data_IF_122943506587
#
_entry.id   IF_122943506587
#
_cell.length_a   1.000
_cell.length_b   1.000
_cell.length_c   1.000
_cell.angle_alpha   90.00
_cell.angle_beta   90.00
_cell.angle_gamma   90.00
#
_symmetry.space_group_name_H-M   'P 1'
#
loop_
_entity.id
_entity.type
_entity.pdbx_description
1 polymer ?
#
# COMPACT_ATOMS: atom_id res chain seq x y z
N UNK A 1 42.97 43.62 5.33
CA UNK A 1 41.52 44.29 5.45
C UNK A 1 40.99 44.74 4.46
N UNK A 2 40.30 43.64 3.89
CA UNK A 2 39.34 43.86 2.45
C UNK A 2 37.64 43.73 3.33
N UNK A 3 37.38 44.54 3.11
CA UNK A 3 35.31 44.14 3.09
C UNK A 3 35.09 44.62 2.09
N UNK A 4 34.56 43.27 2.09
CA UNK A 4 34.05 42.96 0.53
C UNK A 4 32.33 42.71 1.22
N UNK A 5 31.40 43.58 0.38
CA UNK A 5 29.95 43.43 0.91
C UNK A 5 29.59 42.35 0.08
N UNK A 6 29.14 41.10 0.42
CA UNK A 6 27.93 39.97 0.15
C UNK A 6 26.69 40.84 0.15
N UNK A 7 26.00 41.14 -1.45
CA UNK A 7 25.06 41.79 -1.56
C UNK A 7 24.35 39.95 -2.00
N UNK A 8 22.89 40.28 -1.39
CA UNK A 8 21.81 39.53 -1.91
C UNK A 8 21.91 38.10 -1.96
N UNK A 9 20.82 37.66 -0.85
CA UNK A 9 19.52 36.87 -1.60
C UNK A 9 18.53 36.99 -0.45
N UNK A 10 17.35 38.15 -0.32
CA UNK A 10 16.45 37.33 0.52
C UNK A 10 15.28 36.97 -0.39
N UNK A 11 14.36 35.76 -0.32
CA UNK A 11 13.28 35.11 -0.90
C UNK A 11 12.20 36.34 -1.25
N UNK A 12 12.28 36.76 -2.23
CA UNK A 12 10.73 37.30 -2.65
C UNK A 12 9.49 37.16 -2.13
N UNK A 13 8.82 37.52 -1.28
CA UNK A 13 7.92 37.40 -0.64
C UNK A 13 6.73 37.75 -2.17
N UNK A 14 5.95 36.45 -2.28
CA UNK A 14 4.98 36.97 -3.39
C UNK A 14 3.93 38.12 -3.02
N UNK A 15 3.53 39.16 -3.81
CA UNK A 15 2.95 40.02 -3.36
C UNK A 15 1.79 39.91 -3.44
N UNK A 16 0.86 40.27 -2.51
CA UNK A 16 -0.96 40.14 -2.38
C UNK A 16 -1.40 40.84 -3.58
N UNK A 17 -1.68 40.08 -4.79
CA UNK A 17 -2.28 40.90 -6.08
C UNK A 17 -3.71 41.43 -5.23
N UNK A 18 -4.09 42.40 -5.16
CA UNK A 18 -5.64 42.85 -4.76
C UNK A 18 -6.26 42.66 -6.01
N UNK A 19 -6.90 41.22 -5.76
CA UNK A 19 -7.97 41.19 -6.64
C UNK A 19 -9.00 41.96 -7.12
N UNK A 20 -8.78 43.38 -7.73
CA UNK A 20 -9.06 44.81 -7.77
C UNK A 20 -11.29 44.62 -8.00
N UNK A 21 -11.62 45.83 -7.77
CA UNK A 21 -13.13 45.59 -7.39
C UNK A 21 -13.99 44.67 -8.36
N UNK A 22 -13.76 44.23 -9.50
CA UNK A 22 -14.37 43.26 -10.43
C UNK A 22 -14.46 41.98 -10.06
N UNK A 23 -13.68 41.68 -8.79
CA UNK A 23 -13.29 39.88 -8.66
C UNK A 23 -14.38 40.28 -7.42
N UNK A 24 -14.43 41.03 -6.67
CA UNK A 24 -15.25 41.62 -5.14
C UNK A 24 -16.62 41.28 -5.71
N UNK A 25 -17.26 42.39 -6.88
CA UNK A 25 -18.49 42.43 -7.44
C UNK A 25 -19.09 41.09 -7.71
N UNK A 26 -18.10 40.70 -8.71
CA UNK A 26 -18.14 38.71 -9.05
C UNK A 26 -18.32 37.70 -7.75
N UNK A 27 -18.31 38.11 -6.89
CA UNK A 27 -18.14 37.42 -5.50
C UNK A 27 -19.83 37.38 -5.18
N UNK A 28 -19.61 38.92 -4.66
CA UNK A 28 -21.10 39.20 -4.29
C UNK A 28 -22.35 38.47 -5.23
N UNK A 29 -22.42 39.03 -6.96
CA UNK A 29 -23.37 38.18 -7.55
C UNK A 29 -23.32 37.00 -7.52
N UNK A 30 -21.92 36.10 -7.23
CA UNK A 30 -22.04 34.54 -7.03
C UNK A 30 -23.24 34.16 -5.83
N UNK A 31 -22.78 35.37 -4.86
CA UNK A 31 -23.38 34.71 -3.46
C UNK A 31 -25.06 35.27 -3.63
N UNK A 32 -25.53 36.54 -4.45
CA UNK A 32 -26.61 36.16 -4.44
C UNK A 32 -27.32 35.17 -5.32
N UNK A 33 -26.90 34.88 -6.24
CA UNK A 33 -27.27 33.54 -6.82
C UNK A 33 -27.37 32.42 -6.31
N UNK A 34 -26.44 32.20 -5.13
CA UNK A 34 -26.36 30.65 -4.57
C UNK A 34 -27.45 30.88 -3.49
N UNK A 35 -27.70 32.53 -2.65
CA UNK A 35 -29.15 32.69 -1.68
C UNK A 35 -30.11 32.50 -2.64
N UNK A 36 -30.99 32.43 -3.87
CA UNK A 36 -31.87 32.70 -4.57
C UNK A 36 -32.15 31.00 -5.31
N UNK A 37 -30.60 30.42 -5.36
CA UNK A 37 -30.85 28.70 -5.53
C UNK A 37 -31.17 28.26 -4.20
N UNK A 38 -30.77 28.70 -3.16
CA UNK A 38 -30.85 28.42 -1.61
C UNK A 38 -32.48 28.23 -1.48
N UNK A 39 -32.95 29.74 -1.56
CA UNK A 39 -34.10 29.87 -1.40
C UNK A 39 -35.15 29.36 -2.23
N UNK A 40 -34.79 28.79 -3.91
CA UNK A 40 -35.92 28.05 -4.10
C UNK A 40 -36.10 26.40 -3.96
N UNK A 41 -34.86 25.98 -3.25
CA UNK A 41 -34.44 24.84 -3.12
C UNK A 41 -35.29 24.35 -1.55
N UNK A 42 -35.15 25.56 -0.57
CA UNK A 42 -36.18 25.49 0.63
C UNK A 42 -37.64 25.60 0.20
N UNK A 43 -38.00 26.24 -0.79
CA UNK A 43 -39.53 26.83 -1.13
C UNK A 43 -39.82 25.26 -1.89
N UNK A 44 -39.07 24.50 -2.20
CA UNK A 44 -39.25 22.88 -2.99
C UNK A 44 -39.29 21.59 -1.70
N UNK A 45 -38.74 22.05 -0.85
CA UNK A 45 -38.39 21.58 0.29
C UNK A 45 -39.69 21.59 1.13
N UNK A 46 -40.13 22.94 0.97
CA UNK A 46 -41.62 23.00 2.30
C UNK A 46 -42.56 22.45 1.79
N UNK A 47 -42.97 21.96 -0.13
CA UNK A 47 -43.68 21.77 -0.14
C UNK A 47 -43.96 19.95 0.25
N UNK A 48 -42.83 19.45 0.77
CA UNK A 48 -42.47 18.02 1.17
C UNK A 48 -42.96 17.60 2.27
N UNK A 49 -43.09 18.90 3.39
CA UNK A 49 -43.19 18.56 4.96
C UNK A 49 -44.40 18.56 5.61
N UNK A 50 -46.15 18.38 4.73
CA UNK A 50 -47.00 18.32 5.27
C UNK A 50 -47.45 16.78 4.77
N UNK A 51 -46.98 15.78 4.84
CA UNK A 51 -47.54 14.13 5.28
C UNK A 51 -46.59 13.37 5.93
N UNK A 52 -46.79 13.72 7.10
CA UNK A 52 -46.45 12.39 8.15
C UNK A 52 -47.67 12.13 9.53
N UNK A 53 -48.25 11.14 8.79
CA UNK A 53 -48.84 10.06 10.06
C UNK A 53 -49.45 8.84 9.51
N UNK A 54 -48.73 8.01 9.59
CA UNK A 54 -49.37 6.42 9.50
C UNK A 54 -50.05 6.20 11.11
N UNK A 55 -51.19 5.06 10.14
CA UNK A 55 -50.89 3.37 10.59
C UNK A 55 -51.18 2.70 9.71
N UNK A 56 -49.89 1.76 9.47
CA UNK A 56 -50.09 -0.07 9.41
C UNK A 56 -51.96 -0.46 9.05
N UNK A 57 -51.50 -1.67 8.35
CA UNK A 57 -52.39 -3.04 7.81
C UNK A 57 -52.18 -3.38 6.66
N UNK A 58 -52.26 -4.61 7.34
CA UNK A 58 -51.56 -6.03 6.54
C UNK A 58 -52.10 -6.09 4.88
N UNK A 59 -51.68 -6.96 4.20
CA UNK A 59 -51.42 -8.10 3.46
C UNK A 59 -52.88 -8.31 2.61
N UNK A 60 -53.03 -8.03 1.24
CA UNK A 60 -53.86 -9.01 -0.27
C UNK A 60 -53.45 -8.36 -0.99
N UNK A 61 -53.19 -9.56 -1.62
CA UNK A 61 -52.80 -9.46 -3.43
C UNK A 61 -54.30 -8.89 -3.91
N UNK A 62 -54.22 -7.83 -4.99
CA UNK A 62 -55.02 -7.95 -6.30
C UNK A 62 -54.61 -7.22 -7.47
N UNK A 63 -54.73 -8.11 -8.69
CA UNK A 63 -53.82 -7.44 -9.86
C UNK A 63 -55.14 -6.31 -10.53
N UNK A 64 -54.47 -4.85 -10.33
CA UNK A 64 -55.26 -4.15 -11.65
C UNK A 64 -54.36 -3.76 -12.77
N UNK A 65 -54.83 -4.10 -13.61
CA UNK A 65 -54.43 -3.70 -15.20
C UNK A 65 -54.22 -2.01 -15.35
N UNK A 66 -53.07 -1.52 -15.25
CA UNK A 66 -52.94 0.08 -15.60
C UNK A 66 -53.55 0.19 -16.97
N UNK A 67 -54.75 0.37 -16.93
CA UNK A 67 -55.22 1.02 -18.47
C UNK A 67 -54.92 2.34 -19.24
N UNK A 68 -54.40 2.90 -20.45
CA UNK A 68 -53.74 3.42 -20.99
C UNK A 68 -54.47 4.80 -21.14
N UNK A 69 -54.00 6.32 -21.51
CA UNK A 69 -54.44 7.37 -21.37
C UNK A 69 -55.16 7.34 -22.45
N UNK A 70 -54.70 6.55 -23.34
CA UNK A 70 -55.38 6.84 -24.69
C UNK A 70 -56.82 6.73 -25.13
N UNK A 71 -57.38 5.90 -24.20
CA UNK A 71 -58.90 5.51 -24.83
C UNK A 71 -60.04 6.33 -23.81
N UNK A 72 -59.63 7.51 -23.07
CA UNK A 72 -60.24 8.60 -22.46
C UNK A 72 -60.13 9.77 -23.29
N UNK A 73 -59.23 10.08 -24.71
CA UNK A 73 -59.17 11.32 -25.31
C UNK A 73 -60.36 10.81 -26.58
N UNK A 74 -60.32 9.74 -26.65
CA UNK A 74 -61.21 9.23 -27.76
C UNK A 74 -62.82 9.65 -27.85
N UNK A 75 -63.51 9.32 -26.08
CA UNK A 75 -64.71 9.64 -25.98
C UNK A 75 -65.02 10.40 -26.10
N UNK A 76 -64.19 11.88 -25.43
CA UNK A 76 -64.29 13.50 -25.08
C UNK A 76 -64.38 14.54 -26.50
N UNK A 77 -63.51 13.87 -27.80
CA UNK A 77 -63.91 14.12 -29.07
C UNK A 77 -65.32 14.05 -29.65
N UNK A 78 -65.77 12.93 -29.54
CA UNK A 78 -67.11 12.86 -29.99
C UNK A 78 -67.92 13.37 -29.55
N UNK A 79 -67.94 13.65 -27.84
CA UNK A 79 -69.86 14.20 -27.25
C UNK A 79 -69.26 15.92 -27.93
N UNK A 80 -68.37 16.33 -27.87
CA UNK A 80 -67.97 17.90 -28.28
C UNK A 80 -68.75 18.59 -29.13
N UNK A 81 -68.73 17.64 -30.89
CA UNK A 81 -68.74 17.93 -31.74
C UNK A 81 -70.78 18.13 -32.31
N UNK A 82 -71.28 17.65 -31.12
CA UNK A 82 -73.16 17.19 -31.78
C UNK A 82 -73.49 18.15 -30.97
N UNK A 83 -73.44 19.01 -29.73
CA UNK A 83 -73.77 19.90 -29.32
C UNK A 83 -73.92 21.20 -29.41
N UNK A 84 -72.72 21.51 -30.67
CA UNK A 84 -72.59 22.88 -30.93
C UNK A 84 -74.02 23.87 -32.59
N UNK A 85 -74.50 23.19 -32.69
CA UNK A 85 -75.57 23.64 -33.98
C UNK A 85 -76.69 23.91 -33.19
N UNK A 86 -76.89 23.35 -32.04
CA UNK A 86 -78.72 23.82 -31.56
C UNK A 86 -78.36 25.17 -30.29
N UNK A 87 -77.48 25.59 -30.31
CA UNK A 87 -77.46 26.58 -29.23
C UNK A 87 -76.79 28.32 -29.61
N UNK A 88 -77.37 28.41 -31.28
CA UNK A 88 -76.40 29.89 -31.56
C UNK A 88 -77.64 31.04 -31.86
N UNK A 89 -79.02 30.51 -31.45
CA UNK A 89 -79.55 31.80 -31.48
C UNK A 89 -79.78 32.77 -30.04
N UNK A 90 -79.40 32.79 -28.91
CA UNK A 90 -79.64 33.35 -28.22
C UNK A 90 -78.53 33.91 -27.23
N UNK A 91 -77.37 33.73 -28.22
CA UNK A 91 -76.27 34.44 -27.56
C UNK A 91 -75.72 35.71 -28.34
N UNK A 92 -75.21 36.71 -27.52
CA UNK A 92 -74.74 38.00 -27.64
C UNK A 92 -73.87 38.09 -28.67
N UNK A 93 -73.14 39.32 -29.43
CA UNK A 93 -72.40 38.96 -30.26
C UNK A 93 -70.89 38.88 -29.72
N UNK A 94 -70.55 39.37 -28.48
CA UNK A 94 -69.35 39.07 -27.97
C UNK A 94 -69.53 37.44 -27.18
N UNK A 95 -70.28 37.31 -26.60
CA UNK A 95 -70.03 35.69 -26.23
C UNK A 95 -69.66 34.85 -27.34
N UNK A 96 -70.40 34.73 -28.70
CA UNK A 96 -69.57 34.35 -29.66
C UNK A 96 -68.34 34.35 -30.03
N UNK A 97 -68.37 35.35 -30.02
CA UNK A 97 -66.11 36.27 -30.06
C UNK A 97 -65.70 35.65 -29.35
N UNK A 98 -65.82 35.39 -27.50
CA UNK A 98 -65.48 34.59 -26.88
C UNK A 98 -65.26 33.42 -26.41
N UNK A 99 -66.20 32.40 -27.25
CA UNK A 99 -66.25 30.60 -27.92
C UNK A 99 -65.79 30.95 -28.68
N UNK A 100 -65.40 31.53 -30.10
CA UNK A 100 -64.66 31.30 -31.11
C UNK A 100 -63.22 31.57 -30.61
N UNK A 101 -62.70 32.44 -29.72
CA UNK A 101 -61.57 32.65 -29.27
C UNK A 101 -60.81 31.48 -27.96
N UNK A 102 -61.53 31.59 -27.38
CA UNK A 102 -61.73 29.86 -26.42
C UNK A 102 -61.64 28.94 -27.21
N UNK A 103 -62.16 28.52 -28.28
CA UNK A 103 -61.85 27.53 -29.36
C UNK A 103 -60.75 27.21 -30.13
N UNK A 104 -60.54 28.58 -30.43
CA UNK A 104 -59.10 28.79 -31.26
C UNK A 104 -57.32 28.84 -30.65
N UNK A 105 -57.83 29.37 -28.78
CA UNK A 105 -56.85 28.88 -28.27
C UNK A 105 -56.60 27.80 -27.61
N UNK A 106 -57.83 26.67 -27.18
CA UNK A 106 -57.54 25.78 -27.14
C UNK A 106 -56.63 24.51 -28.22
N UNK A 107 -57.36 24.95 -29.59
CA UNK A 107 -56.81 24.27 -30.97
C UNK A 107 -55.11 24.56 -30.78
N UNK A 108 -54.92 26.05 -30.31
CA UNK A 108 -53.28 26.68 -30.56
C UNK A 108 -53.05 25.84 -28.98
N UNK A 109 -53.35 25.43 -27.66
CA UNK A 109 -52.62 24.92 -26.99
C UNK A 109 -52.53 23.12 -27.17
N UNK A 110 -53.41 22.73 -28.04
CA UNK A 110 -53.55 21.23 -28.33
C UNK A 110 -52.26 21.31 -29.39
N UNK A 111 -51.95 21.87 -30.51
CA UNK A 111 -51.35 22.06 -31.56
C UNK A 111 -49.63 22.25 -30.89
N UNK A 112 -49.56 23.19 -29.90
CA UNK A 112 -48.35 22.96 -29.51
C UNK A 112 -47.79 22.07 -28.57
N UNK A 113 -48.89 21.25 -27.69
CA UNK A 113 -48.65 19.86 -27.08
C UNK A 113 -48.45 18.72 -28.21
N UNK A 114 -48.75 18.97 -28.99
CA UNK A 114 -48.36 17.98 -29.87
C UNK A 114 -46.83 18.42 -30.70
N UNK A 115 -46.78 19.57 -31.33
CA UNK A 115 -45.39 20.09 -31.44
C UNK A 115 -44.42 19.45 -30.38
N UNK A 116 -44.74 19.76 -29.15
CA UNK A 116 -43.94 19.30 -28.12
C UNK A 116 -43.66 17.88 -27.61
N UNK A 117 -44.67 17.41 -27.73
CA UNK A 117 -44.52 15.62 -27.59
C UNK A 117 -43.60 14.78 -28.97
N UNK A 118 -44.02 15.53 -30.16
CA UNK A 118 -43.12 15.27 -31.07
C UNK A 118 -41.71 15.37 -31.02
N UNK A 119 -41.20 16.68 -30.59
CA UNK A 119 -39.95 17.11 -30.67
C UNK A 119 -39.26 16.12 -29.21
N UNK A 120 -40.18 15.65 -28.30
CA UNK A 120 -39.75 14.79 -27.44
C UNK A 120 -39.49 13.25 -27.85
N UNK A 121 -40.44 13.07 -28.91
CA UNK A 121 -40.14 11.57 -29.17
C UNK A 121 -38.98 12.22 -30.13
N UNK A 122 -39.19 12.80 -31.26
CA UNK A 122 -37.66 12.95 -32.20
C UNK A 122 -36.54 13.07 -30.66
N UNK A 123 -36.17 13.62 -29.63
CA UNK A 123 -35.23 14.52 -29.08
C UNK A 123 -34.48 12.85 -28.38
N UNK A 124 -35.80 12.32 -27.81
CA UNK A 124 -35.80 10.85 -27.03
C UNK A 124 -35.03 9.31 -27.94
N UNK A 125 -35.45 9.24 -29.32
CA UNK A 125 -35.37 8.66 -30.42
C UNK A 125 -33.78 9.34 -30.81
N UNK A 126 -33.51 10.06 -30.93
CA UNK A 126 -31.78 10.71 -31.39
C UNK A 126 -31.09 10.30 -29.77
N UNK A 127 -31.52 10.24 -28.59
CA UNK A 127 -30.89 9.87 -27.50
C UNK A 127 -30.97 8.25 -27.53
N UNK A 128 -31.65 7.60 -27.71
CA UNK A 128 -31.81 6.14 -28.15
C UNK A 128 -30.76 5.32 -29.05
N UNK A 129 -31.10 6.43 -30.25
CA UNK A 129 -30.31 6.17 -30.99
C UNK A 129 -28.77 6.73 -31.68
N UNK A 130 -28.52 7.90 -30.81
CA UNK A 130 -27.28 8.23 -30.03
C UNK A 130 -26.66 7.05 -29.27
N UNK A 131 -25.52 7.23 -29.14
CA UNK A 131 -24.35 6.08 -28.57
C UNK A 131 -25.05 6.10 -26.89
N UNK A 132 -26.05 4.97 -26.28
CA UNK A 132 -26.37 4.84 -25.27
C UNK A 132 -25.58 3.50 -24.99
N UNK A 133 -24.88 4.09 -23.75
CA UNK A 133 -23.64 3.20 -23.31
C UNK A 133 -22.23 3.48 -24.15
N UNK A 134 -21.83 4.71 -23.78
CA UNK A 134 -20.53 4.78 -24.19
C UNK A 134 -19.95 3.88 -22.58
N UNK A 135 -19.77 2.67 -22.96
CA UNK A 135 -18.87 1.53 -22.39
C UNK A 135 -17.74 1.81 -22.94
N UNK A 136 -16.62 1.64 -21.75
CA UNK A 136 -14.93 1.87 -22.53
C UNK A 136 -15.11 0.84 -23.61
N UNK A 137 -14.44 0.65 -24.54
CA UNK A 137 -14.43 -0.19 -26.08
C UNK A 137 -13.63 -1.71 -24.65
N UNK A 138 -14.33 -2.88 -24.73
CA UNK A 138 -14.25 -3.94 -23.50
C UNK A 138 -12.98 -4.68 -24.35
N UNK A 139 -12.52 -4.93 -25.59
CA UNK A 139 -11.94 -6.02 -25.99
C UNK A 139 -10.83 -4.66 -27.13
N UNK A 140 -9.44 -5.81 -27.44
CA UNK A 140 -8.37 -4.72 -27.91
C UNK A 140 -9.09 -4.31 -29.82
N UNK A 141 -9.40 -5.63 -29.73
CA UNK A 141 -10.37 -5.25 -30.89
C UNK A 141 -11.53 -4.17 -31.34
N UNK A 142 -12.54 -3.92 -30.39
CA UNK A 142 -12.99 -3.02 -30.46
C UNK A 142 -12.36 -1.30 -30.24
N UNK A 143 -11.04 -1.32 -29.72
CA UNK A 143 -10.12 0.13 -29.33
C UNK A 143 -9.70 0.00 -30.85
N UNK A 144 -9.36 -0.74 -31.22
CA UNK A 144 -8.43 -1.12 -33.09
C UNK A 144 -9.51 -0.47 -33.40
N UNK A 145 -10.83 -0.68 -34.00
CA UNK A 145 -11.90 -0.30 -34.95
C UNK A 145 -12.31 0.89 -34.56
N UNK A 146 -12.67 1.38 -33.48
CA UNK A 146 -13.11 2.64 -32.81
C UNK A 146 -11.55 3.52 -33.25
N UNK A 147 -10.23 3.38 -32.70
CA UNK A 147 -9.14 4.29 -33.32
C UNK A 147 -9.32 4.50 -34.59
N UNK A 148 -9.66 3.69 -35.15
CA UNK A 148 -9.73 3.63 -36.93
C UNK A 148 -11.06 4.59 -37.23
N UNK A 149 -11.85 4.56 -36.53
CA UNK A 149 -13.30 5.41 -36.80
C UNK A 149 -13.03 6.94 -36.52
N UNK A 150 -12.30 7.14 -35.32
CA UNK A 150 -12.37 8.51 -34.42
C UNK A 150 -10.57 8.42 -34.27
N UNK A 151 -9.40 8.67 -35.69
CA UNK A 151 -7.86 8.68 -35.44
C UNK A 151 -7.12 9.91 -34.75
N UNK A 152 -7.66 11.18 -34.62
CA UNK A 152 -7.18 12.03 -33.71
C UNK A 152 -8.38 12.02 -32.04
N UNK A 153 -9.06 11.50 -32.08
CA UNK A 153 -8.97 11.36 -30.36
C UNK A 153 -8.63 10.02 -30.04
N UNK A 154 -8.12 8.98 -30.65
CA UNK A 154 -7.16 7.61 -30.34
C UNK A 154 -6.05 8.16 -30.08
N UNK A 155 -5.01 9.03 -31.07
CA UNK A 155 -4.15 9.69 -30.67
C UNK A 155 -3.58 10.87 -29.56
N UNK A 156 -5.05 11.39 -28.83
CA UNK A 156 -4.74 12.27 -28.06
C UNK A 156 -4.96 11.02 -26.67
N UNK A 157 -5.85 10.16 -26.77
CA UNK A 157 -6.16 9.28 -25.91
C UNK A 157 -4.95 8.43 -25.33
N UNK A 158 -4.48 8.09 -26.59
CA UNK A 158 -2.95 7.08 -26.45
C UNK A 158 -1.65 8.21 -25.98
N UNK A 159 -2.02 9.79 -26.22
CA UNK A 159 -1.01 10.22 -25.84
C UNK A 159 -1.06 10.69 -24.51
N UNK A 160 -2.26 10.65 -23.96
CA UNK A 160 -2.77 10.71 -22.65
C UNK A 160 -2.24 9.54 -21.49
N UNK A 161 -2.59 8.65 -22.12
CA UNK A 161 -2.37 7.12 -21.66
C UNK A 161 -0.88 7.27 -21.30
N UNK A 162 -0.05 7.59 -22.26
CA UNK A 162 1.49 7.07 -22.18
C UNK A 162 1.97 8.35 -21.22
N UNK A 163 1.52 9.37 -21.66
CA UNK A 163 1.63 10.27 -20.50
C UNK A 163 1.42 9.70 -18.73
N UNK A 164 0.20 9.27 -18.86
CA UNK A 164 -0.04 8.87 -17.40
C UNK A 164 0.47 7.47 -17.14
N UNK A 165 0.95 6.56 -17.82
CA UNK A 165 1.48 5.32 -17.27
C UNK A 165 3.02 6.13 -17.40
N UNK A 166 3.48 6.81 -18.30
CA UNK A 166 4.74 7.26 -17.85
C UNK A 166 4.94 7.82 -16.55
N UNK A 167 3.75 8.42 -15.80
CA UNK A 167 3.33 9.15 -14.34
C UNK A 167 3.39 8.10 -13.52
N UNK A 168 2.74 7.15 -13.54
CA UNK A 168 2.52 5.90 -13.25
C UNK A 168 3.87 4.81 -12.42
N UNK A 169 4.61 4.80 -14.01
CA UNK A 169 6.48 4.32 -13.87
C UNK A 169 6.66 5.08 -13.23
N UNK A 170 6.94 6.38 -13.16
CA UNK A 170 7.65 7.25 -12.04
C UNK A 170 7.75 6.94 -11.03
N UNK A 171 6.44 6.92 -10.50
CA UNK A 171 6.19 6.66 -9.26
C UNK A 171 6.63 5.26 -8.58
N UNK A 172 6.40 4.68 -9.59
CA UNK A 172 6.88 2.91 -9.12
C UNK A 172 8.36 2.55 -9.02
N UNK A 173 9.01 3.60 -9.94
CA UNK A 173 9.96 3.62 -10.07
C UNK A 173 11.21 4.32 -8.55
N UNK A 174 10.22 5.59 -8.20
CA UNK A 174 10.78 5.89 -6.86
C UNK A 174 10.89 5.23 -5.97
N UNK A 175 9.21 4.42 -5.55
CA UNK A 175 9.09 3.30 -4.96
C UNK A 175 10.16 2.39 -4.93
N UNK A 176 10.63 1.51 -5.60
CA UNK A 176 11.43 1.03 -6.23
C UNK A 176 12.74 1.29 -5.93
N UNK A 177 13.05 2.05 -6.35
CA UNK A 177 14.57 3.02 -5.93
C UNK A 177 14.93 2.96 -4.24
N UNK A 178 13.97 3.79 -3.94
CA UNK A 178 13.37 3.95 -2.04
C UNK A 178 13.47 2.67 -1.48
N UNK A 179 13.06 1.28 -2.09
CA UNK A 179 12.65 -0.03 -1.69
C UNK A 179 14.04 -0.49 -1.88
N UNK A 180 14.89 -0.46 -2.76
CA UNK A 180 16.17 -1.24 -3.17
C UNK A 180 17.26 -0.30 -1.96
N UNK A 181 17.57 0.98 -1.91
CA UNK A 181 17.84 1.45 -0.94
C UNK A 181 17.89 1.47 0.47
N UNK A 182 16.63 1.29 0.99
CA UNK A 182 16.20 0.21 2.21
C UNK A 182 17.04 -0.76 2.24
N UNK A 183 16.56 -1.95 1.30
CA UNK A 183 17.53 -3.24 1.64
C UNK A 183 18.97 -3.00 0.95
N UNK A 184 19.66 -2.29 0.64
CA UNK A 184 20.91 -2.03 1.24
C UNK A 184 21.39 -1.56 2.24
N UNK A 185 20.80 -0.84 3.03
CA UNK A 185 20.95 -0.40 4.30
C UNK A 185 20.43 -1.52 5.20
N UNK A 186 19.64 -2.57 4.92
CA UNK A 186 19.18 -3.46 5.96
C UNK A 186 19.97 -4.31 5.41
N UNK A 187 20.65 -4.85 4.07
CA UNK A 187 22.32 -5.74 4.56
C UNK A 187 23.22 -5.34 5.01
N UNK A 188 23.47 -4.19 4.85
CA UNK A 188 24.34 -3.19 5.46
C UNK A 188 24.04 -3.50 7.01
N UNK A 189 23.64 -3.07 7.67
CA UNK A 189 23.36 -2.73 8.99
C UNK A 189 23.13 -4.14 9.71
N UNK A 190 22.62 -5.56 8.96
CA UNK A 190 22.71 -6.80 9.10
C UNK A 190 24.12 -7.18 9.37
N UNK A 191 25.21 -6.73 8.40
CA UNK A 191 26.45 -7.41 8.12
C UNK A 191 27.19 -6.46 9.31
N UNK A 192 26.99 -5.22 9.56
CA UNK A 192 27.97 -4.24 10.73
C UNK A 192 27.35 -5.50 12.23
N UNK A 193 26.22 -5.21 12.21
CA UNK A 193 25.88 -6.13 13.51
C UNK A 193 26.23 -7.32 13.52
N UNK A 194 26.48 -8.25 12.57
CA UNK A 194 26.68 -9.86 12.79
C UNK A 194 28.52 -9.38 12.98
N UNK A 195 29.13 -8.29 12.06
CA UNK A 195 30.36 -8.13 12.82
C UNK A 195 30.86 -7.53 13.91
N UNK A 196 30.10 -6.38 14.59
CA UNK A 196 30.00 -6.08 16.01
C UNK A 196 29.54 -7.37 17.00
N UNK A 197 29.25 -7.89 16.46
CA UNK A 197 28.89 -9.33 17.84
C UNK A 197 30.41 -10.61 17.77
N UNK A 198 30.96 -10.25 16.69
CA UNK A 198 32.47 -10.62 16.88
C UNK A 198 33.63 -9.95 17.41
N UNK A 199 33.08 -8.25 17.10
CA UNK A 199 34.03 -7.75 17.40
C UNK A 199 33.76 -6.24 18.05
N UNK A 200 33.12 -6.55 19.68
CA UNK A 200 33.10 -5.10 20.07
C UNK A 200 33.57 -3.54 19.90
N UNK A 201 34.73 -3.43 19.45
CA UNK A 201 35.45 -2.85 18.72
C UNK A 201 35.69 -2.33 17.65
N UNK A 202 34.67 -2.72 16.63
CA UNK A 202 34.50 -2.78 15.50
C UNK A 202 34.26 -0.84 15.09
N UNK A 203 33.40 -0.34 15.85
CA UNK A 203 33.35 0.82 15.71
C UNK A 203 34.56 1.72 15.95
N UNK A 204 35.14 1.66 16.98
CA UNK A 204 36.42 2.17 17.04
C UNK A 204 37.31 1.84 16.07
N UNK A 205 37.13 1.14 15.78
CA UNK A 205 38.48 0.54 14.93
C UNK A 205 38.29 1.62 12.78
N UNK A 206 36.72 1.12 12.84
CA UNK A 206 36.23 1.48 11.70
C UNK A 206 36.46 3.26 11.64
N UNK A 207 36.73 4.16 12.82
CA UNK A 207 37.33 5.49 12.72
C UNK A 207 38.90 5.40 12.96
N UNK A 208 39.42 4.70 13.20
CA UNK A 208 40.90 4.78 13.52
C UNK A 208 41.73 4.87 12.15
N UNK A 209 42.41 5.66 11.77
CA UNK A 209 43.15 6.18 10.86
C UNK A 209 44.14 5.23 10.60
N UNK A 210 44.79 4.57 11.79
CA UNK A 210 45.87 3.69 12.34
C UNK A 210 45.53 2.08 11.01
N UNK A 211 43.73 1.68 11.29
CA UNK A 211 43.56 0.82 10.67
C UNK A 211 43.35 0.51 9.19
N UNK A 212 43.02 2.09 9.03
CA UNK A 212 42.86 2.34 7.49
C UNK A 212 44.42 2.53 6.67
N UNK A 213 45.23 3.36 7.35
CA UNK A 213 46.71 2.87 6.65
C UNK A 213 47.30 1.60 6.49
N UNK A 214 46.94 0.85 7.74
CA UNK A 214 47.21 -0.27 7.67
C UNK A 214 46.62 -1.38 6.54
N UNK A 215 45.17 -0.97 6.08
CA UNK A 215 44.89 -1.75 5.34
C UNK A 215 44.95 -1.40 3.95
N UNK A 216 45.39 -0.08 3.69
CA UNK A 216 46.00 0.53 2.69
C UNK A 216 47.16 -0.02 2.11
N UNK A 217 48.10 -0.58 3.09
CA UNK A 217 49.54 -1.44 2.60
C UNK A 217 48.95 -2.75 2.46
N UNK A 218 47.76 -3.16 2.81
CA UNK A 218 47.09 -5.09 2.68
C UNK A 218 46.70 -4.97 1.03
N UNK A 219 46.94 -6.18 0.64
CA UNK A 219 46.66 -6.73 -0.85
C UNK A 219 45.67 -6.60 -1.20
N UNK A 220 44.76 -6.12 -2.19
CA UNK A 220 43.48 -6.00 -3.19
C UNK A 220 42.21 -6.80 -1.93
N UNK A 221 42.28 -7.77 -1.91
CA UNK A 221 41.01 -8.52 -0.95
C UNK A 221 40.98 -8.41 -0.05
N UNK A 222 42.33 -7.58 0.61
CA UNK A 222 41.64 -7.01 2.15
C UNK A 222 40.92 -5.72 1.86
N UNK A 223 41.43 -4.77 1.15
CA UNK A 223 40.77 -3.19 0.96
C UNK A 223 39.56 -3.87 0.28
N UNK A 224 38.81 -4.60 -1.06
CA UNK A 224 37.96 -5.20 -1.44
C UNK A 224 37.00 -5.70 -0.38
N UNK A 225 36.97 -6.38 0.87
CA UNK A 225 36.61 -6.71 1.52
C UNK A 225 36.30 -5.48 2.66
N UNK A 226 36.74 -4.56 3.25
CA UNK A 226 36.51 -3.35 3.79
C UNK A 226 35.73 -2.54 2.92
N UNK A 227 35.62 -2.08 1.58
CA UNK A 227 35.32 -0.92 1.48
C UNK A 227 34.58 -0.96 -0.14
N UNK A 228 34.73 -2.38 -0.63
CA UNK A 228 33.56 -2.27 -1.77
C UNK A 228 32.65 -3.82 -1.67
N UNK A 229 32.86 -4.48 -0.57
CA UNK A 229 32.23 -5.61 -0.52
C UNK A 229 32.02 -5.73 1.34
N UNK A 230 31.10 -4.88 2.06
CA UNK A 230 31.14 -4.33 2.91
C UNK A 230 29.61 -5.28 4.04
N UNK A 231 29.34 -5.92 2.94
CA UNK A 231 27.87 -6.49 2.69
C UNK A 231 28.32 -7.86 3.27
N UNK A 232 29.75 -8.62 2.85
CA UNK A 232 29.92 -9.99 3.27
C UNK A 232 30.37 -9.53 5.18
N UNK A 233 30.17 -10.14 5.71
CA UNK A 233 30.62 -10.08 7.40
C UNK A 233 31.53 -10.74 7.53
N UNK A 234 32.00 -11.89 7.14
CA UNK A 234 32.79 -12.82 7.22
C UNK A 234 34.13 -12.71 6.80
N UNK A 235 34.00 -12.24 5.81
CA UNK A 235 35.08 -11.55 5.07
C UNK A 235 36.08 -10.55 5.86
N UNK A 236 35.37 -9.44 6.39
CA UNK A 236 35.41 -8.16 7.23
C UNK A 236 35.98 -8.82 8.43
N UNK A 237 35.11 -9.71 9.52
CA UNK A 237 35.72 -10.49 10.02
C UNK A 237 36.97 -10.68 10.38
N UNK A 238 37.72 -11.26 9.35
CA UNK A 238 38.60 -12.38 8.96
C UNK A 238 39.79 -10.97 8.99
N UNK A 239 39.40 -10.20 8.26
CA UNK A 239 40.52 -8.97 7.71
C UNK A 239 40.57 -8.23 9.40
N UNK A 240 39.60 -7.58 10.33
CA UNK A 240 39.81 -7.15 11.24
C UNK A 240 40.62 -8.17 12.64
N UNK A 241 40.32 -9.62 12.80
CA UNK A 241 41.13 -10.37 13.39
C UNK A 241 42.56 -10.61 12.41
N UNK A 242 43.01 -10.50 11.14
CA UNK A 242 44.16 -10.40 10.54
C UNK A 242 45.51 -8.59 11.43
N UNK A 243 44.44 -8.01 11.44
CA UNK A 243 44.70 -6.27 11.89
C UNK A 243 45.23 -6.64 13.53
N UNK A 244 44.65 -7.15 14.20
CA UNK A 244 44.84 -7.41 15.43
C UNK A 244 45.85 -8.27 16.12
N UNK A 245 45.84 -9.53 14.98
CA UNK A 245 47.02 -10.14 14.80
C UNK A 245 48.58 -9.72 15.00
N UNK A 246 48.39 -8.58 13.48
CA UNK A 246 49.84 -8.23 12.83
C UNK A 246 49.99 -6.80 14.09
N UNK A 247 49.56 -6.25 14.72
CA UNK A 247 49.37 -5.41 15.57
C UNK A 247 50.05 -5.84 16.99
N UNK A 248 49.87 -7.00 16.84
CA UNK A 248 49.71 -7.77 18.63
C UNK A 248 48.92 -6.81 19.53
N UNK A 249 47.41 -6.91 18.99
CA UNK A 249 46.72 -6.62 20.00
C UNK A 249 46.07 -7.98 20.62
N UNK A 250 45.70 -8.17 21.43
CA UNK A 250 44.91 -9.72 21.39
C UNK A 250 43.72 -10.02 21.65
N UNK A 251 43.72 -11.00 20.98
CA UNK A 251 41.88 -11.30 20.43
C UNK A 251 41.49 -12.33 21.67
N UNK A 252 41.92 -11.02 22.96
CA UNK A 252 41.95 -12.15 23.85
C UNK A 252 40.00 -12.30 24.32
N UNK A 253 38.92 -11.44 23.99
CA UNK A 253 37.72 -11.62 24.34
C UNK A 253 37.12 -13.19 23.55
N UNK A 254 37.85 -13.55 22.61
CA UNK A 254 37.25 -14.82 21.25
C UNK A 254 38.20 -15.99 22.03
N UNK A 255 39.56 -15.80 22.15
CA UNK A 255 40.26 -17.00 23.22
C UNK A 255 39.89 -17.38 24.64
N UNK A 256 39.09 -16.19 24.83
CA UNK A 256 38.66 -16.75 26.58
C UNK A 256 37.36 -17.10 26.14
N UNK A 257 36.17 -16.45 25.26
CA UNK A 257 34.77 -17.35 25.19
C UNK A 257 34.90 -19.15 24.49
N UNK A 258 36.32 -19.09 23.68
CA UNK A 258 36.47 -20.78 23.32
C UNK A 258 36.92 -21.47 24.49
N UNK A 259 37.94 -21.04 25.49
CA UNK A 259 38.27 -21.33 26.55
C UNK A 259 37.61 -21.64 27.21
N UNK A 260 36.18 -21.02 27.71
CA UNK A 260 35.01 -20.81 28.69
C UNK A 260 34.32 -22.22 28.08
N UNK A 261 33.73 -22.09 26.96
CA UNK A 261 33.08 -23.26 26.32
C UNK A 261 33.72 -24.46 26.15
N UNK A 262 35.30 -24.50 26.17
CA UNK A 262 36.37 -25.77 26.24
C UNK A 262 36.27 -26.24 27.66
N UNK A 263 36.02 -25.30 28.81
CA UNK A 263 36.10 -25.33 29.91
C UNK A 263 34.88 -25.54 30.41
N UNK A 264 33.78 -25.59 29.83
CA UNK A 264 32.04 -26.33 30.21
C UNK A 264 32.10 -27.42 29.31
N UNK A 265 32.52 -27.81 28.78
CA UNK A 265 33.28 -29.24 27.75
C UNK A 265 33.73 -29.78 29.17
N UNK A 266 33.30 -30.05 30.30
CA UNK A 266 34.12 -30.91 31.89
C UNK A 266 34.45 -32.31 30.48
N UNK A 267 36.30 -32.12 30.71
CA UNK A 267 36.85 -33.71 30.44
C UNK A 267 36.30 -34.58 30.94
N UNK A 268 35.54 -35.59 30.16
CA UNK A 268 34.38 -36.73 30.85
C UNK A 268 34.76 -37.13 32.08
N UNK A 269 34.38 -36.99 33.51
CA UNK A 269 35.07 -37.44 34.68
C UNK A 269 34.72 -39.36 34.08
N UNK A 270 35.41 -40.00 34.17
CA UNK A 270 35.47 -41.49 33.82
C UNK A 270 33.70 -41.73 34.91
N UNK A 271 32.98 -42.22 34.44
CA UNK A 271 31.54 -42.45 35.29
C UNK A 271 32.46 -43.13 36.03
N UNK A 272 32.00 -43.07 37.96
CA UNK A 272 32.36 -44.26 38.50
C UNK A 272 31.32 -44.68 38.28
N UNK A 273 31.82 -45.67 37.95
CA UNK A 273 30.77 -47.63 38.33
C UNK A 273 30.25 -47.44 40.33
N UNK A 274 29.36 -46.93 40.58
CA UNK A 274 28.91 -47.28 42.22
C UNK A 274 28.60 -49.10 41.98
N UNK A 275 30.03 -49.62 41.81
CA UNK A 275 29.80 -51.18 42.46
C UNK A 275 30.70 -50.89 43.31
N UNK A 276 30.02 -51.27 44.77
CA UNK A 276 29.63 -50.89 46.27
C UNK A 276 30.93 -51.70 46.89
N UNK A 277 32.24 -52.63 46.04
CA UNK A 277 33.30 -52.82 46.37
C UNK A 277 34.13 -53.21 44.85
N UNK A 278 34.33 -51.94 44.52
CA UNK A 278 36.35 -51.50 44.02
C UNK A 278 37.37 -51.53 44.77
N UNK A 279 38.15 -52.16 44.20
CA UNK A 279 39.66 -52.48 45.43
C UNK A 279 40.58 -52.06 44.82
N UNK A 280 41.03 -52.04 43.69
CA UNK A 280 42.02 -51.75 43.14
C UNK A 280 41.55 -50.74 41.35
N UNK A 281 42.44 -49.69 40.84
CA UNK A 281 42.23 -49.07 40.17
C UNK A 281 44.07 -49.08 39.42
N UNK A 282 43.61 -49.42 37.79
CA UNK A 282 45.07 -49.21 36.94
C UNK A 282 46.01 -48.47 37.13
N UNK A 283 45.42 -46.87 37.70
CA UNK A 283 46.47 -46.00 37.67
C UNK A 283 47.18 -45.90 39.22
N UNK A 284 46.39 -46.58 40.20
CA UNK A 284 46.91 -46.38 41.01
C UNK A 284 47.94 -47.64 41.16
N UNK A 285 47.67 -48.99 40.63
CA UNK A 285 48.67 -49.80 40.83
C UNK A 285 49.82 -49.20 40.12
N UNK A 286 49.65 -48.84 38.70
CA UNK A 286 50.86 -47.93 38.21
C UNK A 286 51.25 -47.27 38.71
N UNK A 287 51.17 -46.54 39.89
CA UNK A 287 51.96 -45.74 41.10
C UNK A 287 52.37 -46.24 42.21
N UNK A 288 52.47 -47.88 42.53
CA UNK A 288 52.72 -48.37 43.48
C UNK A 288 54.25 -48.98 43.03
N UNK A 289 54.68 -48.53 44.13
CA UNK A 289 56.45 -48.97 44.47
C UNK A 289 56.65 -50.37 43.95
N UNK A 290 57.27 -51.03 43.41
CA UNK A 290 57.77 -52.35 43.21
C UNK A 290 57.36 -53.43 44.40
N UNK A 291 57.93 -53.01 45.97
CA UNK A 291 57.75 -53.55 46.59
C UNK A 291 56.33 -53.85 47.12
N UNK A 292 55.31 -52.40 46.84
CA UNK A 292 54.18 -52.50 47.54
C UNK A 292 53.42 -53.11 46.81
N UNK A 293 53.80 -53.60 45.31
CA UNK A 293 53.18 -54.35 44.35
C UNK A 293 53.68 -55.41 44.84
N UNK A 294 54.29 -56.01 44.76
CA UNK A 294 54.83 -57.39 45.51
C UNK A 294 53.89 -57.79 46.51
N UNK A 295 54.16 -56.99 47.51
CA UNK A 295 53.50 -57.18 49.16
C UNK A 295 51.45 -57.17 48.12
N UNK A 296 51.13 -56.18 47.53
CA UNK A 296 49.69 -56.63 47.26
C UNK A 296 49.32 -57.47 45.95
N UNK A 297 50.14 -58.10 45.64
CA UNK A 297 49.70 -58.59 44.35
C UNK A 297 48.61 -59.34 44.08
N UNK A 298 49.03 -60.27 44.94
CA UNK A 298 47.75 -61.33 45.68
C UNK A 298 46.37 -60.82 45.78
N UNK A 299 46.05 -59.82 46.46
CA UNK A 299 45.34 -58.80 46.33
C UNK A 299 44.71 -58.12 45.24
N UNK A 300 45.75 -57.72 44.43
CA UNK A 300 45.46 -57.10 42.98
C UNK A 300 44.89 -58.18 42.10
N UNK A 301 45.76 -59.48 41.76
CA UNK A 301 45.26 -60.48 41.00
C UNK A 301 43.53 -61.25 41.46
N UNK A 302 43.08 -61.56 42.73
CA UNK A 302 42.07 -61.49 43.39
C UNK A 302 41.02 -60.48 43.27
N UNK A 303 41.24 -58.39 42.93
CA UNK A 303 40.53 -58.45 42.75
C UNK A 303 40.00 -58.63 40.81
N UNK A 304 41.32 -58.78 40.16
CA UNK A 304 41.00 -58.51 38.67
C UNK A 304 39.90 -60.31 38.51
N UNK A 305 40.46 -60.92 38.97
CA UNK A 305 39.53 -62.31 39.01
C UNK A 305 38.20 -62.41 39.52
N UNK A 306 37.99 -61.18 40.66
CA UNK A 306 36.83 -61.18 40.88
C UNK A 306 35.94 -59.49 40.40
N UNK A 307 36.53 -59.10 38.99
CA UNK A 307 35.80 -58.53 38.73
C UNK A 307 36.01 -57.06 39.54
N UNK A 308 36.46 -56.51 40.61
CA UNK A 308 36.60 -55.57 41.13
C UNK A 308 37.83 -54.75 41.12
N UNK A 309 38.53 -54.77 40.09
CA UNK A 309 39.84 -54.45 39.25
C UNK A 309 39.15 -53.20 38.06
N UNK A 310 39.53 -52.25 38.12
CA UNK A 310 39.00 -50.97 37.06
C UNK A 310 40.10 -50.64 36.14
N UNK A 311 39.86 -50.92 35.18
CA UNK A 311 41.08 -50.35 33.90
C UNK A 311 40.82 -49.18 33.68
N UNK A 312 41.16 -47.96 34.22
CA UNK A 312 40.65 -46.46 33.60
C UNK A 312 41.59 -46.35 33.32
N UNK A 313 43.42 -46.42 32.38
CA UNK A 313 44.13 -45.82 31.85
C UNK A 313 43.75 -46.92 30.18
N UNK A 314 43.46 -48.33 30.29
CA UNK A 314 43.74 -49.11 29.05
C UNK A 314 42.42 -48.76 28.44
N UNK A 315 40.98 -47.83 28.84
CA UNK A 315 39.83 -47.84 28.33
C UNK A 315 39.78 -46.70 27.70
N UNK A 316 40.86 -45.87 28.11
CA UNK A 316 41.09 -44.25 27.28
C UNK A 316 41.15 -44.16 26.24
N UNK A 317 41.63 -45.41 24.89
CA UNK A 317 42.54 -45.24 23.86
C UNK A 317 41.55 -45.57 22.62
#
# INVERSE_FOLDING_TARGET
MATEMVKENTPRTAGYVDRGANYQRKQEKLKQEEEELQRLMEAQGKEQEDVVEEPSIDEEEEDVEIETPADKKKRKEKEDTKQEDESDEELSAEEKSFKKRYGDLRRHSQKKQEELTKRIEELESKLKDGPQSVRPPKSDEDIEAWARKYPDVASIVETIAEKKAAERFKDAESRLKELDSAREEATRTKAENSIRKAHPDFDTLRDSDEFHNWAEEQPKWVQDALYENMDDPASVVRVIDLYKVDNKIDLGERKSKAKEAAKAVSKGKPTKIDTEEVLFKESDVKKMSDKEFEESYEQIQKAMAEGKFVYDLSQRR
#
